data_IF_971873172686
#
_entry.id   IF_971873172686
#
_cell.length_a   1.000
_cell.length_b   1.000
_cell.length_c   1.000
_cell.angle_alpha   90.00
_cell.angle_beta   90.00
_cell.angle_gamma   90.00
#
_symmetry.space_group_name_H-M   'P 1'
#
loop_
_entity.id
_entity.type
_entity.pdbx_description
1 polymer ?
#
# COMPACT_ATOMS: atom_id res chain seq x y z
N UNK A 1 -10.11 -35.12 23.91
CA UNK A 1 -9.52 -33.70 23.09
C UNK A 1 -8.10 -34.02 22.85
N UNK A 2 -8.18 -34.61 21.40
CA UNK A 2 -6.90 -35.02 20.83
C UNK A 2 -6.12 -33.90 20.74
N UNK A 3 -4.80 -33.27 20.21
CA UNK A 3 -4.27 -32.97 20.46
C UNK A 3 -4.27 -32.38 18.94
N UNK A 4 -5.24 -32.88 17.84
CA UNK A 4 -5.40 -32.53 16.24
C UNK A 4 -6.31 -31.50 16.32
N UNK A 5 -6.84 -30.96 17.19
CA UNK A 5 -8.20 -30.44 16.96
C UNK A 5 -7.83 -28.73 17.16
N UNK A 6 -6.57 -28.31 17.49
CA UNK A 6 -6.05 -26.75 17.85
C UNK A 6 -5.75 -26.07 16.13
N UNK A 7 -7.14 -25.71 16.15
CA UNK A 7 -6.30 -24.47 14.83
C UNK A 7 -5.39 -23.78 14.80
N UNK A 8 -4.71 -23.58 13.25
CA UNK A 8 -3.48 -23.30 13.38
C UNK A 8 -3.34 -21.80 13.90
N UNK A 9 -2.37 -21.53 14.30
CA UNK A 9 -2.22 -20.11 14.73
C UNK A 9 -1.55 -19.05 13.76
N UNK A 10 -1.70 -17.95 13.43
CA UNK A 10 -0.91 -17.38 12.14
C UNK A 10 -1.06 -15.64 13.00
N UNK A 11 0.38 -15.67 12.93
CA UNK A 11 0.73 -14.26 12.96
C UNK A 11 0.78 -13.08 12.09
N UNK A 12 0.45 -12.46 11.98
CA UNK A 12 0.56 -11.38 11.06
C UNK A 12 1.01 -9.52 11.48
N UNK A 13 1.65 -9.04 10.26
CA UNK A 13 2.72 -8.10 11.06
C UNK A 13 2.32 -6.62 10.38
N UNK A 14 2.63 -5.77 10.32
CA UNK A 14 2.02 -4.49 9.78
C UNK A 14 2.37 -3.14 10.62
N UNK A 15 3.28 -2.06 9.97
CA UNK A 15 3.17 -0.52 10.77
C UNK A 15 1.55 -0.40 11.02
N UNK A 16 1.57 1.05 11.67
CA UNK A 16 0.20 1.53 11.72
C UNK A 16 -0.55 2.35 10.87
N UNK A 17 -0.08 2.21 9.90
CA UNK A 17 -0.41 2.63 8.52
C UNK A 17 -1.43 2.27 7.73
N UNK A 18 -2.30 3.20 7.22
CA UNK A 18 -3.36 2.55 6.50
C UNK A 18 -3.14 1.63 5.24
N UNK A 19 -2.12 2.22 4.58
CA UNK A 19 -1.49 1.50 3.07
C UNK A 19 -0.79 0.51 3.50
N UNK A 20 -0.35 0.11 4.63
CA UNK A 20 -0.05 -1.30 5.23
C UNK A 20 -1.07 -2.40 6.03
N UNK A 21 -1.51 -1.55 7.18
CA UNK A 21 -1.86 -2.14 8.37
C UNK A 21 -3.72 -3.01 7.31
N UNK A 22 -4.12 -1.91 6.61
CA UNK A 22 -5.53 -2.39 6.18
C UNK A 22 -5.36 -3.68 4.85
N UNK A 23 -4.67 -3.75 4.91
CA UNK A 23 -4.12 -5.29 4.12
C UNK A 23 -3.76 -6.55 4.74
N UNK A 24 -3.35 -6.02 5.71
CA UNK A 24 -3.10 -6.97 6.92
C UNK A 24 -4.19 -7.33 7.61
N UNK A 25 -4.98 -6.69 8.30
CA UNK A 25 -6.17 -6.78 8.55
C UNK A 25 -7.49 -7.49 7.78
N UNK A 26 -7.15 -6.98 6.27
CA UNK A 26 -8.32 -7.44 5.71
C UNK A 26 -7.29 -9.34 4.99
N UNK A 27 -6.54 -9.55 5.17
CA UNK A 27 -5.85 -11.09 5.20
C UNK A 27 -6.24 -11.63 6.36
N UNK A 28 -5.99 -10.86 7.65
CA UNK A 28 -6.72 -11.53 8.84
C UNK A 28 -8.53 -11.96 8.81
N UNK A 29 -8.77 -11.27 8.63
CA UNK A 29 -10.16 -11.25 8.48
C UNK A 29 -10.38 -12.50 7.43
N UNK A 30 -10.08 -12.65 6.50
CA UNK A 30 -10.22 -13.60 5.21
C UNK A 30 -9.61 -15.17 6.03
N UNK A 31 -8.74 -15.04 6.75
CA UNK A 31 -8.14 -16.26 7.41
C UNK A 31 -8.64 -16.78 8.53
N UNK A 32 -9.55 -15.60 9.72
CA UNK A 32 -10.04 -16.24 10.67
C UNK A 32 -10.95 -17.26 10.70
N UNK A 33 -12.03 -17.53 9.47
CA UNK A 33 -12.61 -18.92 9.57
C UNK A 33 -11.70 -20.26 9.98
N UNK A 34 -10.44 -20.46 9.26
CA UNK A 34 -9.74 -21.69 8.86
C UNK A 34 -8.14 -21.60 10.37
N UNK A 35 -7.92 -20.30 10.85
CA UNK A 35 -7.18 -19.71 11.88
C UNK A 35 -6.91 -19.09 13.14
N UNK A 36 -6.17 -19.24 14.26
CA UNK A 36 -6.48 -18.48 15.08
C UNK A 36 -5.55 -17.05 15.19
N UNK A 37 -6.02 -15.97 14.68
CA UNK A 37 -5.27 -14.68 13.92
C UNK A 37 -4.74 -13.50 14.96
N UNK A 38 -3.23 -13.45 14.66
CA UNK A 38 -2.63 -12.40 16.20
C UNK A 38 -2.08 -11.59 15.36
N UNK A 39 -2.67 -10.32 15.20
CA UNK A 39 -1.71 -9.29 14.80
C UNK A 39 -1.23 -8.56 15.41
N UNK A 40 0.02 -8.41 15.06
CA UNK A 40 1.47 -7.73 15.69
C UNK A 40 2.04 -6.11 15.32
N UNK A 41 1.75 -5.20 16.01
CA UNK A 41 1.94 -3.74 15.52
C UNK A 41 2.05 -2.97 16.68
N UNK A 42 2.48 -1.48 16.42
CA UNK A 42 2.22 -1.10 17.24
C UNK A 42 1.07 -0.14 17.86
N UNK A 43 1.04 0.48 19.37
CA UNK A 43 0.20 1.31 19.70
C UNK A 43 -1.10 1.63 19.13
N UNK A 44 -0.54 2.69 17.97
CA UNK A 44 -1.37 3.30 16.64
C UNK A 44 -2.21 2.56 16.01
N UNK A 45 -1.58 1.25 16.17
CA UNK A 45 -2.75 0.27 14.83
C UNK A 45 -3.85 -0.53 16.08
N UNK A 46 -3.77 -0.48 17.79
CA UNK A 46 -4.97 -1.36 18.34
C UNK A 46 -6.22 -1.13 18.31
N UNK A 47 -6.54 0.30 17.65
CA UNK A 47 -8.31 0.85 17.37
C UNK A 47 -8.87 -0.07 16.18
N UNK A 48 -7.65 0.16 15.24
CA UNK A 48 -7.98 -0.64 14.17
C UNK A 48 -8.17 -1.88 13.85
N UNK A 49 -7.22 -2.53 14.74
CA UNK A 49 -7.40 -4.16 15.01
C UNK A 49 -8.64 -4.59 15.68
N UNK A 50 -9.07 -4.12 16.67
CA UNK A 50 -9.89 -4.04 17.55
C UNK A 50 -11.19 -3.35 16.36
N UNK A 51 -11.26 -2.83 15.42
CA UNK A 51 -12.32 -2.82 14.52
C UNK A 51 -12.50 -3.65 13.33
N UNK A 52 -11.88 -3.90 13.66
CA UNK A 52 -11.50 -5.09 12.49
C UNK A 52 -11.59 -6.65 12.93
N UNK A 53 -11.85 -6.87 14.17
CA UNK A 53 -12.57 -7.80 15.02
C UNK A 53 -11.44 -8.76 15.10
N UNK A 54 -9.99 -8.64 15.21
CA UNK A 54 -8.92 -9.26 15.72
C UNK A 54 -8.45 -9.12 17.27
N UNK A 55 -7.63 -10.05 17.13
CA UNK A 55 -6.69 -9.86 18.82
C UNK A 55 -5.39 -9.39 18.06
N UNK A 56 -4.82 -8.41 18.95
CA UNK A 56 -3.41 -7.76 18.83
C UNK A 56 -2.92 -7.89 19.95
N UNK A 57 -1.46 -7.79 19.51
CA UNK A 57 -0.40 -7.28 20.13
C UNK A 57 -0.06 -6.12 19.99
N UNK A 58 0.71 -5.22 20.56
CA UNK A 58 1.24 -4.02 20.66
C UNK A 58 2.75 -4.34 21.27
N UNK A 59 3.54 -4.01 20.40
CA UNK A 59 5.11 -4.21 20.35
C UNK A 59 5.76 -2.87 20.35
N UNK A 60 7.03 -2.57 20.81
CA UNK A 60 8.03 -1.66 20.81
C UNK A 60 7.32 -0.07 21.30
N UNK A 61 7.02 -0.08 22.70
CA UNK A 61 6.11 0.88 23.51
C UNK A 61 7.08 2.02 22.42
N UNK A 62 6.08 3.80 22.37
CA UNK A 62 6.51 5.05 21.66
C UNK A 62 7.08 4.57 20.45
N UNK A 63 7.06 3.49 19.85
CA UNK A 63 7.27 3.67 18.30
C UNK A 63 6.77 4.68 17.30
N UNK A 64 5.43 5.00 17.34
CA UNK A 64 4.17 5.51 16.19
C UNK A 64 4.93 6.60 16.01
N UNK A 65 5.67 7.74 17.24
CA UNK A 65 6.15 8.76 17.10
C UNK A 65 7.22 8.90 16.10
N UNK A 66 8.09 7.92 16.07
CA UNK A 66 9.42 7.43 15.18
C UNK A 66 9.29 7.08 14.03
N UNK A 67 8.11 6.47 13.62
CA UNK A 67 7.78 5.93 12.61
C UNK A 67 7.08 6.92 11.57
N UNK A 68 6.08 8.03 12.38
CA UNK A 68 5.20 9.00 11.80
C UNK A 68 6.72 10.01 11.32
N UNK A 69 7.41 9.77 11.95
CA UNK A 69 8.89 11.32 11.67
C UNK A 69 9.43 10.71 10.57
N UNK A 70 9.59 9.15 10.29
CA UNK A 70 9.97 8.32 8.52
C UNK A 70 9.09 8.25 7.63
N UNK A 71 7.64 8.34 7.52
CA UNK A 71 6.85 7.95 6.64
C UNK A 71 6.09 9.02 6.43
N UNK A 72 5.76 10.10 7.44
CA UNK A 72 4.98 11.55 6.89
C UNK A 72 6.10 12.76 7.47
N UNK A 73 6.83 12.88 6.35
CA UNK A 73 8.03 13.72 6.68
C UNK A 73 7.14 15.07 6.03
N UNK A 74 7.81 16.43 6.51
CA UNK A 74 7.18 17.67 6.29
C UNK A 74 7.45 17.98 5.17
N UNK A 75 8.87 17.08 4.17
CA UNK A 75 8.59 17.92 2.78
C UNK A 75 9.17 16.46 2.08
N UNK A 76 8.53 16.21 0.64
CA UNK A 76 9.48 15.04 0.29
C UNK A 76 10.64 14.52 0.35
N UNK A 77 11.02 13.30 0.51
CA UNK A 77 12.34 12.96 0.96
C UNK A 77 13.12 12.82 -0.49
N UNK A 78 12.22 12.63 -1.95
CA UNK A 78 12.93 12.18 -2.76
C UNK A 78 13.88 11.37 -2.90
N UNK A 79 15.14 11.75 -4.45
CA UNK A 79 16.05 11.14 -4.12
C UNK A 79 17.50 12.26 -3.44
N UNK A 80 17.22 13.31 -2.49
CA UNK A 80 18.24 13.57 -1.12
C UNK A 80 19.23 13.02 -0.73
N UNK A 81 20.48 12.74 -0.72
CA UNK A 81 21.07 11.72 -0.42
C UNK A 81 21.00 11.33 0.90
N UNK A 82 21.40 12.84 1.65
CA UNK A 82 21.18 13.26 2.99
C UNK A 82 19.89 12.86 3.87
N UNK A 83 18.92 12.69 3.32
CA UNK A 83 17.52 12.67 4.03
C UNK A 83 17.28 11.09 3.69
N UNK A 84 17.60 10.49 2.44
CA UNK A 84 17.71 9.18 2.44
C UNK A 84 18.47 8.13 3.64
N UNK A 85 19.26 8.91 3.58
CA UNK A 85 20.68 8.21 4.72
C UNK A 85 19.56 8.49 6.36
N UNK A 86 19.68 9.68 6.47
CA UNK A 86 18.44 9.90 7.97
C UNK A 86 17.84 9.31 7.92
N UNK A 87 16.77 8.79 6.99
CA UNK A 87 15.72 7.94 7.25
C UNK A 87 15.72 6.60 7.44
N UNK A 88 16.98 6.17 6.72
CA UNK A 88 17.63 4.87 6.70
C UNK A 88 18.03 4.27 8.11
N UNK A 89 18.94 4.96 8.66
CA UNK A 89 19.38 5.29 9.84
C UNK A 89 18.32 4.83 11.03
N UNK A 90 17.11 5.92 10.56
CA UNK A 90 16.13 5.46 11.66
C UNK A 90 15.11 4.22 11.80
N UNK A 91 15.31 4.01 10.46
CA UNK A 91 14.59 2.64 9.96
C UNK A 91 15.56 1.44 10.56
N UNK A 92 16.37 1.71 10.71
CA UNK A 92 17.57 0.66 11.27
C UNK A 92 17.15 0.32 12.72
N UNK A 93 16.99 1.53 13.28
CA UNK A 93 17.02 1.23 14.98
C UNK A 93 15.83 1.02 14.95
N UNK A 94 14.69 1.07 14.24
CA UNK A 94 13.47 0.84 14.61
C UNK A 94 13.31 -0.64 14.29
N UNK A 95 13.87 -1.56 13.13
CA UNK A 95 14.10 -2.72 12.99
C UNK A 95 14.82 -3.67 13.86
N UNK A 96 15.59 -2.88 14.63
CA UNK A 96 16.69 -4.00 16.06
C UNK A 96 15.41 -3.61 17.05
N UNK A 97 14.98 -2.44 17.11
CA UNK A 97 13.81 -2.88 18.35
C UNK A 97 12.65 -3.69 17.79
N UNK A 98 12.29 -3.66 16.98
CA UNK A 98 11.34 -4.57 16.64
C UNK A 98 11.57 -6.09 16.75
N UNK A 99 12.72 -6.62 16.13
CA UNK A 99 13.51 -8.03 16.12
C UNK A 99 13.32 -8.22 17.16
N UNK A 100 14.14 -7.47 18.21
CA UNK A 100 14.08 -7.87 19.39
C UNK A 100 12.80 -8.19 20.31
N UNK A 101 11.42 -7.71 20.09
CA UNK A 101 10.52 -7.61 20.16
C UNK A 101 9.57 -8.83 19.62
N UNK A 102 9.80 -8.99 18.44
CA UNK A 102 9.91 -10.45 18.01
C UNK A 102 10.36 -11.28 18.13
N UNK A 103 11.03 -11.21 18.59
CA UNK A 103 12.24 -12.42 19.22
C UNK A 103 11.34 -13.18 20.87
N UNK A 104 11.34 -12.11 21.49
CA UNK A 104 10.63 -12.42 22.61
C UNK A 104 9.53 -12.83 22.61
N UNK A 105 8.23 -12.14 21.60
CA UNK A 105 7.14 -12.96 21.61
C UNK A 105 6.71 -14.14 20.71
N UNK A 106 7.89 -14.43 19.81
CA UNK A 106 7.67 -16.11 19.33
C UNK A 106 8.54 -16.85 20.56
N UNK A 107 9.50 -16.56 21.39
CA UNK A 107 9.80 -17.20 22.04
C UNK A 107 8.91 -18.33 23.39
N UNK A 108 7.79 -17.17 23.31
CA UNK A 108 6.70 -17.20 24.38
C UNK A 108 6.10 -18.25 23.57
N UNK A 109 5.05 -17.72 22.57
CA UNK A 109 3.98 -18.47 21.63
C UNK A 109 4.83 -18.11 20.11
N UNK A 110 4.87 -19.63 19.59
CA UNK A 110 5.34 -19.78 18.52
C UNK A 110 4.07 -20.05 17.29
N UNK A 111 4.28 -19.33 16.53
CA UNK A 111 2.96 -19.77 15.60
C UNK A 111 3.50 -20.72 14.29
N UNK A 112 2.19 -20.86 13.58
CA UNK A 112 2.58 -22.22 12.86
C UNK A 112 2.81 -21.50 11.52
N UNK A 113 2.66 -20.11 10.92
CA UNK A 113 2.93 -19.27 10.02
C UNK A 113 3.01 -17.56 10.31
N UNK A 114 3.86 -16.79 9.98
CA UNK A 114 3.97 -15.26 9.61
C UNK A 114 3.97 -14.48 8.60
N UNK A 115 2.96 -13.83 8.67
CA UNK A 115 2.45 -13.00 7.12
C UNK A 115 3.19 -11.62 7.79
N UNK A 116 4.37 -11.47 7.08
CA UNK A 116 4.75 -9.77 6.99
C UNK A 116 4.35 -9.13 6.17
N UNK A 117 4.01 -8.06 6.40
CA UNK A 117 4.27 -6.86 5.48
C UNK A 117 5.68 -6.21 5.06
N UNK A 118 5.81 -6.54 3.58
CA UNK A 118 6.91 -6.00 2.79
C UNK A 118 8.33 -4.83 3.53
N UNK A 119 7.19 -4.21 4.31
CA UNK A 119 8.19 -2.93 5.17
C UNK A 119 8.42 -3.77 6.56
N UNK A 120 8.16 -4.40 7.17
CA UNK A 120 8.91 -5.29 7.97
C UNK A 120 9.84 -6.70 7.83
N UNK A 121 10.63 -6.18 7.07
CA UNK A 121 11.57 -7.50 6.85
C UNK A 121 12.10 -7.93 8.26
N UNK A 122 12.72 -8.11 8.87
CA UNK A 122 13.52 -8.15 10.06
C UNK A 122 12.51 -9.38 10.66
N UNK A 123 10.81 -9.19 10.42
CA UNK A 123 9.96 -10.24 10.68
C UNK A 123 10.36 -11.77 9.87
N UNK A 124 10.78 -11.83 9.04
CA UNK A 124 11.24 -12.94 8.15
C UNK A 124 12.73 -13.34 8.83
N UNK A 125 13.70 -12.62 8.91
CA UNK A 125 14.70 -12.75 9.87
C UNK A 125 14.40 -13.48 11.34
N UNK A 126 13.83 -12.88 12.15
CA UNK A 126 13.18 -13.67 13.20
C UNK A 126 12.88 -15.08 13.29
N UNK A 127 11.77 -14.54 11.99
CA UNK A 127 11.25 -16.50 11.53
C UNK A 127 11.84 -17.06 11.49
N UNK A 128 13.20 -16.89 10.81
CA UNK A 128 13.85 -17.96 10.62
C UNK A 128 14.99 -18.32 11.48
N UNK A 129 15.25 -17.85 12.62
CA UNK A 129 15.91 -18.16 13.86
C UNK A 129 15.43 -19.05 14.48
N UNK A 130 13.38 -18.80 14.65
CA UNK A 130 12.47 -19.68 15.68
C UNK A 130 12.22 -20.89 14.15
N UNK A 131 12.62 -21.02 13.13
CA UNK A 131 12.19 -22.01 12.58
C UNK A 131 10.58 -22.06 11.81
N UNK A 132 9.97 -20.80 12.12
CA UNK A 132 8.40 -20.37 11.44
C UNK A 132 8.62 -20.11 10.16
N UNK A 133 7.63 -20.87 9.24
CA UNK A 133 7.02 -20.46 8.04
C UNK A 133 7.00 -18.97 8.01
N UNK A 134 7.36 -18.37 6.48
CA UNK A 134 7.21 -16.85 6.70
C UNK A 134 6.65 -16.50 5.35
N UNK A 135 5.80 -15.87 5.22
CA UNK A 135 5.25 -14.76 4.20
C UNK A 135 5.62 -13.57 4.29
N UNK A 136 5.31 -13.04 2.52
CA UNK A 136 5.72 -11.24 2.61
C UNK A 136 4.07 -10.96 2.08
N UNK A 137 3.33 -9.90 2.71
CA UNK A 137 2.41 -9.22 2.35
C UNK A 137 2.97 -8.26 1.55
N UNK A 138 2.45 -7.90 0.33
CA UNK A 138 3.46 -7.14 -0.75
C UNK A 138 1.74 -6.07 -1.30
N UNK A 139 1.36 -5.17 -0.59
CA UNK A 139 0.29 -4.40 -1.01
C UNK A 139 0.44 -3.87 -3.06
N UNK A 140 1.70 -3.44 -2.99
CA UNK A 140 2.32 -2.54 -4.25
C UNK A 140 3.28 -3.72 -4.82
N UNK A 141 2.79 -4.81 -5.56
CA UNK A 141 3.85 -6.04 -5.99
C UNK A 141 4.94 -5.08 -7.41
N UNK A 142 4.45 -3.68 -8.30
CA UNK A 142 4.89 -2.70 -9.08
C UNK A 142 6.34 -2.73 -8.51
N UNK A 143 6.56 -2.55 -7.58
CA UNK A 143 7.74 -1.83 -6.65
C UNK A 143 9.12 -3.02 -6.29
N UNK A 144 8.40 -4.54 -6.49
CA UNK A 144 9.63 -5.87 -6.49
C UNK A 144 10.31 -5.65 -7.83
N UNK A 145 11.91 -5.61 -7.52
CA UNK A 145 12.63 -6.12 -8.29
C UNK A 145 12.58 -7.16 -8.90
N UNK A 146 12.57 -7.28 -10.64
CA UNK A 146 12.24 -8.26 -11.44
C UNK A 146 12.64 -7.64 -12.88
N UNK A 147 13.43 -8.43 -13.34
CA UNK A 147 13.90 -8.24 -14.71
C UNK A 147 12.92 -8.12 -15.81
N UNK A 148 12.90 -6.91 -17.10
CA UNK A 148 12.28 -6.51 -17.73
C UNK A 148 11.58 -5.09 -17.10
N UNK A 149 11.01 -4.09 -17.99
CA UNK A 149 10.43 -3.07 -17.97
C UNK A 149 11.76 -1.98 -17.22
N UNK A 150 10.89 -0.88 -16.46
CA UNK A 150 11.14 0.22 -15.80
C UNK A 150 11.72 -0.30 -14.02
N UNK A 151 12.71 0.17 -13.96
CA UNK A 151 12.80 0.04 -12.15
C UNK A 151 11.63 0.82 -11.55
N UNK A 152 11.32 0.65 -10.39
CA UNK A 152 10.37 1.19 -9.57
C UNK A 152 11.20 2.47 -9.14
N UNK A 153 10.61 3.62 -8.45
CA UNK A 153 10.86 4.44 -8.05
C UNK A 153 11.87 5.63 -8.75
N UNK A 154 11.37 5.42 -10.03
CA UNK A 154 12.30 6.89 -10.90
C UNK A 154 10.96 7.32 -11.76
N UNK A 155 10.30 8.06 -10.88
CA UNK A 155 9.35 8.67 -11.61
C UNK A 155 8.16 7.78 -12.04
N UNK A 156 7.99 6.51 -12.06
CA UNK A 156 7.05 5.82 -12.71
C UNK A 156 7.21 6.03 -14.10
N UNK A 157 8.08 5.28 -14.96
CA UNK A 157 8.33 5.26 -16.09
C UNK A 157 7.36 4.24 -16.78
N UNK A 158 7.11 4.19 -18.05
CA UNK A 158 6.39 3.63 -18.61
C UNK A 158 7.60 2.35 -19.60
N UNK A 159 7.30 0.84 -19.68
CA UNK A 159 8.05 0.35 -20.47
C UNK A 159 8.69 1.34 -21.76
N UNK A 160 10.20 0.64 -21.85
CA UNK A 160 10.70 1.24 -23.15
C UNK A 160 10.06 0.41 -24.38
N UNK A 161 10.18 1.26 -25.62
CA UNK A 161 9.85 1.09 -26.98
C UNK A 161 10.73 0.28 -27.57
N UNK A 162 11.08 -0.82 -28.25
CA UNK A 162 12.19 -1.49 -29.08
C UNK A 162 13.54 -1.45 -28.49
N UNK A 163 14.62 -1.45 -28.81
CA UNK A 163 15.79 -1.71 -28.67
C UNK A 163 16.77 -0.35 -27.50
N UNK A 164 16.44 0.50 -28.08
CA UNK A 164 16.46 2.01 -27.28
C UNK A 164 16.38 1.82 -25.43
N UNK A 165 14.62 1.50 -25.91
CA UNK A 165 13.61 1.59 -24.47
C UNK A 165 14.08 0.73 -23.73
N UNK A 166 14.50 -0.34 -24.23
CA UNK A 166 15.15 -1.75 -23.30
C UNK A 166 16.35 -1.54 -22.71
N UNK A 167 16.78 -1.09 -23.89
CA UNK A 167 18.33 -0.69 -23.27
C UNK A 167 18.48 0.34 -22.32
N UNK A 168 17.33 1.58 -22.06
CA UNK A 168 17.40 2.71 -20.71
C UNK A 168 16.84 1.53 -19.94
N UNK A 169 15.29 0.98 -19.71
CA UNK A 169 15.34 0.30 -18.62
C UNK A 169 16.42 -0.64 -18.03
N UNK A 170 17.52 -1.34 -18.81
CA UNK A 170 17.87 -2.54 -18.32
C UNK A 170 19.38 -1.51 -17.86
N UNK A 171 20.00 -0.13 -18.07
CA UNK A 171 20.76 0.56 -17.55
C UNK A 171 19.82 1.35 -16.52
N UNK A 172 18.87 1.60 -16.34
CA UNK A 172 18.12 2.40 -14.71
C UNK A 172 17.94 0.78 -13.58
N UNK A 173 17.64 -0.02 -14.13
CA UNK A 173 18.23 -0.86 -13.19
C UNK A 173 19.26 -1.38 -12.80
N UNK A 174 20.30 -1.24 -13.42
CA UNK A 174 21.53 -1.30 -13.31
C UNK A 174 21.88 -0.66 -11.91
N UNK A 175 21.65 0.35 -12.20
CA UNK A 175 21.61 2.19 -11.87
C UNK A 175 21.16 1.71 -10.40
N UNK A 176 20.10 1.64 -10.14
CA UNK A 176 18.97 1.21 -9.10
C UNK A 176 20.01 0.35 -7.81
N UNK A 177 19.96 -1.15 -8.50
CA UNK A 177 21.11 -2.28 -7.83
C UNK A 177 21.96 -1.33 -7.59
N UNK A 178 23.01 -0.99 -8.34
CA UNK A 178 24.38 -0.68 -7.68
C UNK A 178 24.15 0.32 -6.58
N UNK A 179 23.08 1.56 -6.72
CA UNK A 179 22.59 2.26 -5.60
C UNK A 179 22.33 1.64 -4.32
N UNK A 180 21.27 0.85 -4.15
CA UNK A 180 20.97 -0.08 -3.04
C UNK A 180 22.52 -1.05 -2.55
N UNK A 181 23.39 -1.29 -3.75
CA UNK A 181 24.13 -2.54 -2.88
C UNK A 181 25.04 -1.51 -2.60
N UNK A 182 25.14 -0.34 -2.60
CA UNK A 182 25.99 0.99 -1.86
C UNK A 182 25.42 1.37 -0.81
N UNK A 183 24.03 1.16 -0.69
CA UNK A 183 23.76 1.14 0.83
C UNK A 183 23.33 0.17 1.74
N UNK A 184 23.88 -0.71 0.80
CA UNK A 184 23.61 -2.26 1.50
C UNK A 184 25.07 -2.07 2.82
N UNK A 185 26.26 -1.82 1.01
CA UNK A 185 27.63 -1.58 2.13
C UNK A 185 28.07 -0.96 2.99
N UNK A 186 27.07 0.34 3.33
CA UNK A 186 27.71 1.09 3.99
C UNK A 186 27.44 0.63 5.34
N UNK A 187 25.94 0.20 5.43
CA UNK A 187 25.14 -0.51 7.02
C UNK A 187 25.20 -2.01 7.08
N UNK A 188 26.33 -2.75 6.92
CA UNK A 188 26.64 -4.30 6.39
C UNK A 188 26.64 -5.01 7.72
N UNK A 189 27.27 -4.15 8.04
CA UNK A 189 26.91 -5.05 10.04
C UNK A 189 26.06 -5.00 10.87
N UNK A 190 25.44 -3.90 10.65
CA UNK A 190 23.68 -3.77 11.26
C UNK A 190 23.23 -4.79 10.22
N UNK A 191 22.86 -4.27 8.81
CA UNK A 191 22.00 -5.58 8.28
C UNK A 191 22.64 -6.96 8.39
N UNK A 192 23.83 -7.08 8.59
CA UNK A 192 24.11 -8.71 9.18
C UNK A 192 23.44 -8.99 10.50
N UNK A 193 23.49 -8.42 11.29
CA UNK A 193 23.06 -8.82 12.58
C UNK A 193 21.53 -8.89 12.44
N UNK A 194 20.61 -7.71 11.73
CA UNK A 194 19.61 -8.13 11.60
C UNK A 194 19.39 -9.54 10.67
N UNK A 195 20.13 -10.31 10.22
CA UNK A 195 19.88 -11.07 9.29
C UNK A 195 19.85 -10.76 7.87
N UNK A 196 20.35 -9.72 7.66
CA UNK A 196 20.69 -9.40 6.08
C UNK A 196 21.99 -9.38 5.34
N UNK A 197 22.80 -10.38 5.43
CA UNK A 197 23.89 -10.37 5.26
C UNK A 197 24.50 -10.08 3.97
N UNK A 198 23.61 -10.07 2.97
CA UNK A 198 23.50 -9.66 1.30
C UNK A 198 21.82 -9.40 1.49
N UNK A 199 22.08 -8.31 0.25
CA UNK A 199 21.00 -7.76 -0.26
C UNK A 199 19.92 -8.82 -1.61
N UNK A 200 20.29 -9.46 -1.86
CA UNK A 200 20.14 -10.44 -2.90
C UNK A 200 20.52 -11.85 -3.09
N UNK A 201 19.90 -12.97 -3.33
CA UNK A 201 19.85 -13.88 -2.98
C UNK A 201 20.57 -14.58 -4.69
N UNK A 202 21.08 -15.58 -4.68
CA UNK A 202 21.88 -16.40 -5.97
C UNK A 202 20.82 -15.95 -7.10
N UNK A 203 19.67 -16.43 -6.45
CA UNK A 203 18.88 -16.23 -8.14
C UNK A 203 18.47 -14.56 -8.37
N UNK A 204 19.30 -13.92 -7.63
CA UNK A 204 19.02 -12.74 -7.71
C UNK A 204 17.58 -11.93 -7.42
N UNK A 205 16.79 -12.47 -6.37
CA UNK A 205 15.56 -11.70 -6.00
C UNK A 205 16.30 -11.23 -4.48
N UNK A 206 15.57 -10.11 -3.97
CA UNK A 206 15.66 -9.39 -2.68
C UNK A 206 15.30 -9.83 -1.71
N UNK A 207 16.55 -10.59 -1.06
CA UNK A 207 16.50 -11.18 0.41
C UNK A 207 15.82 -10.72 1.52
N UNK A 208 14.84 -9.06 1.33
CA UNK A 208 13.94 -8.65 2.21
C UNK A 208 12.54 -9.55 2.55
N UNK A 209 12.39 -10.21 1.19
CA UNK A 209 11.21 -11.01 0.96
C UNK A 209 11.07 -12.27 1.46
N UNK A 210 10.16 -13.29 1.46
CA UNK A 210 10.00 -14.60 1.72
C UNK A 210 10.50 -15.22 0.22
N UNK A 211 11.03 -16.10 0.48
CA UNK A 211 11.64 -16.78 -0.73
C UNK A 211 10.62 -18.34 -0.81
N UNK A 212 9.87 -18.27 -0.14
CA UNK A 212 8.30 -19.10 0.04
C UNK A 212 7.54 -18.69 -0.08
N UNK A 213 6.57 -17.76 -0.47
CA UNK A 213 5.65 -17.01 -0.78
C UNK A 213 5.67 -15.31 -0.55
N UNK A 214 5.25 -14.66 -1.51
CA UNK A 214 5.53 -13.30 -1.57
C UNK A 214 4.05 -13.20 -2.06
N UNK A 215 3.06 -12.96 -0.83
CA UNK A 215 1.83 -12.23 -1.89
C UNK A 215 1.69 -10.90 -2.39
N UNK A 216 1.47 -11.02 -4.22
CA UNK A 216 0.89 -9.65 -4.10
C UNK A 216 -0.47 -9.49 -4.54
N UNK A 217 -0.45 -8.29 -3.44
CA UNK A 217 -1.91 -7.94 -3.41
C UNK A 217 -2.29 -7.15 -4.54
N UNK A 218 -2.82 -7.32 -5.62
CA UNK A 218 -2.74 -6.92 -7.02
C UNK A 218 -3.06 -7.78 -7.96
N UNK A 219 -3.46 -7.31 -9.30
CA UNK A 219 -3.79 -8.42 -10.30
C UNK A 219 -2.19 -8.04 -11.11
N UNK A 220 -2.40 -9.64 -11.74
CA UNK A 220 -1.13 -9.43 -12.50
C UNK A 220 -1.24 -8.85 -14.40
N UNK A 221 -2.49 -8.33 -14.46
CA UNK A 221 -3.02 -7.91 -15.75
C UNK A 221 -2.38 -6.31 -15.69
N UNK A 222 -2.93 -6.29 -14.44
CA UNK A 222 -2.25 -4.60 -14.17
C UNK A 222 -0.86 -3.72 -13.68
N UNK A 223 0.08 -4.99 -14.16
CA UNK A 223 1.30 -4.83 -13.90
C UNK A 223 1.71 -5.12 -15.05
N UNK A 224 3.48 -4.28 -15.25
CA UNK A 224 4.25 -4.87 -16.65
C UNK A 224 4.75 -6.14 -17.27
N UNK A 225 4.95 -6.26 -18.09
CA UNK A 225 5.11 -7.89 -18.17
C UNK A 225 6.65 -7.69 -17.78
N UNK A 226 7.24 -8.71 -17.06
CA UNK A 226 8.57 -8.62 -16.34
C UNK A 226 8.53 -10.54 -15.99
N UNK A 227 9.40 -10.88 -15.66
CA UNK A 227 10.12 -12.24 -15.22
C UNK A 227 10.29 -12.13 -13.53
N UNK A 228 8.80 -12.12 -12.92
CA UNK A 228 8.50 -12.20 -11.76
C UNK A 228 9.31 -13.00 -10.94
N UNK A 229 9.71 -12.74 -9.37
CA UNK A 229 10.37 -14.00 -8.50
C UNK A 229 9.31 -14.79 -8.56
N UNK A 230 9.98 -16.46 -8.05
CA UNK A 230 9.15 -17.58 -8.30
C UNK A 230 8.09 -17.87 -7.09
N UNK A 231 8.64 -16.91 -6.26
CA UNK A 231 7.73 -17.05 -4.79
C UNK A 231 6.54 -15.64 -4.72
N UNK A 232 6.49 -15.08 -5.65
CA UNK A 232 5.70 -14.07 -5.96
C UNK A 232 4.11 -15.21 -6.56
N UNK A 233 2.99 -14.88 -5.58
CA UNK A 233 1.46 -15.43 -5.82
C UNK A 233 0.54 -14.07 -5.91
N UNK A 234 0.22 -13.25 -7.08
CA UNK A 234 -0.91 -12.84 -7.10
C UNK A 234 -2.03 -13.03 -6.28
N UNK A 235 -2.90 -12.56 -5.39
CA UNK A 235 -3.82 -12.94 -4.77
C UNK A 235 -5.11 -11.96 -5.35
N UNK A 236 -5.11 -11.09 -6.25
CA UNK A 236 -5.91 -9.99 -6.16
C UNK A 236 -5.51 -8.88 -4.83
N UNK A 237 -6.13 -8.08 -4.90
CA UNK A 237 -6.30 -7.09 -3.57
C UNK A 237 -7.01 -7.26 -2.52
N UNK A 238 -6.55 -7.32 -1.08
CA UNK A 238 -7.16 -7.41 -0.10
C UNK A 238 -7.69 -6.13 0.43
N UNK A 239 -8.72 -5.74 0.48
CA UNK A 239 -9.45 -4.42 0.96
C UNK A 239 -9.92 -4.64 2.58
N UNK A 240 -9.78 -3.35 2.94
CA UNK A 240 -10.48 -3.45 4.15
C UNK A 240 -10.70 -1.82 4.59
N UNK A 241 -11.53 -1.12 5.24
CA UNK A 241 -11.92 -0.04 5.68
C UNK A 241 -12.51 0.10 7.15
N UNK A 242 -12.24 0.75 8.18
CA UNK A 242 -13.09 1.19 8.91
C UNK A 242 -14.38 1.35 8.86
N UNK A 243 -15.57 0.12 9.67
CA UNK A 243 -16.97 0.87 9.12
C UNK A 243 -17.37 1.67 10.05
N UNK A 244 -18.45 2.25 9.48
CA UNK A 244 -19.26 3.06 9.99
C UNK A 244 -18.41 4.38 10.68
N UNK A 245 -17.38 4.67 10.06
CA UNK A 245 -16.32 6.13 10.41
C UNK A 245 -16.56 6.97 9.03
N UNK A 246 -16.93 8.10 9.75
CA UNK A 246 -17.02 9.22 8.46
C UNK A 246 -18.94 9.65 7.98
N UNK A 247 -18.91 10.52 7.35
CA UNK A 247 -20.15 11.24 6.73
C UNK A 247 -20.74 10.04 5.85
N UNK A 248 -22.26 9.78 5.84
CA UNK A 248 -22.89 9.36 4.73
C UNK A 248 -22.40 9.69 3.16
N UNK A 249 -22.40 8.66 2.37
CA UNK A 249 -21.91 9.24 0.87
C UNK A 249 -23.18 10.21 0.21
N UNK A 250 -23.00 10.59 -0.78
CA UNK A 250 -24.08 11.70 -1.30
C UNK A 250 -25.59 10.85 -1.91
N UNK A 251 -26.61 11.17 -1.92
CA UNK A 251 -27.64 10.63 -2.21
C UNK A 251 -28.58 11.29 -3.48
N UNK A 252 -27.98 12.33 -3.64
CA UNK A 252 -28.40 12.48 -4.71
C UNK A 252 -27.85 12.35 -6.13
N UNK A 253 -28.18 12.49 -7.75
CA UNK A 253 -27.84 12.51 -8.53
C UNK A 253 -27.11 13.56 -9.15
N UNK A 254 -26.17 14.44 -8.52
CA UNK A 254 -25.50 15.46 -8.88
C UNK A 254 -24.20 14.76 -9.23
N UNK A 255 -23.25 15.37 -9.79
CA UNK A 255 -21.60 15.43 -10.44
C UNK A 255 -20.87 15.56 -9.32
N UNK A 256 -20.59 14.44 -8.91
CA UNK A 256 -19.96 14.32 -7.48
C UNK A 256 -18.57 13.71 -7.62
N UNK A 257 -17.38 14.53 -7.52
CA UNK A 257 -16.05 13.74 -7.35
C UNK A 257 -15.15 14.50 -6.26
N UNK A 258 -14.98 13.05 -5.79
CA UNK A 258 -13.93 12.65 -4.83
C UNK A 258 -12.47 13.25 -5.07
N UNK A 259 -11.96 13.62 -4.10
CA UNK A 259 -10.65 14.34 -4.23
C UNK A 259 -9.47 13.35 -2.58
N UNK A 260 -8.58 12.83 -2.94
CA UNK A 260 -8.33 12.44 -1.75
C UNK A 260 -6.78 12.64 -1.89
N UNK A 261 -5.74 12.93 -0.97
CA UNK A 261 -4.45 12.19 -0.98
C UNK A 261 -3.83 11.18 0.18
N UNK A 262 -4.71 10.29 0.44
CA UNK A 262 -5.02 9.05 1.47
C UNK A 262 -4.66 10.09 2.73
N UNK A 263 -3.41 8.84 3.84
CA UNK A 263 -3.44 9.29 5.56
C UNK A 263 -2.47 10.32 5.31
N UNK A 264 -1.34 10.47 4.45
CA UNK A 264 0.24 10.75 4.76
C UNK A 264 0.09 11.90 3.76
N UNK A 265 1.14 12.47 3.55
CA UNK A 265 1.57 14.06 2.43
C UNK A 265 0.84 15.02 3.30
N UNK A 266 0.60 15.10 4.20
CA UNK A 266 0.18 16.43 5.09
C UNK A 266 0.96 17.72 4.25
N UNK A 267 2.14 17.34 3.96
CA UNK A 267 2.71 19.26 3.63
C UNK A 267 1.92 19.14 2.35
N UNK A 268 1.28 18.30 1.55
CA UNK A 268 0.45 18.28 -0.01
C UNK A 268 -0.85 18.63 0.02
N UNK A 269 -1.67 18.66 1.19
CA UNK A 269 -3.14 18.57 1.28
C UNK A 269 -3.73 19.92 1.23
N UNK A 270 -3.16 20.81 2.17
CA UNK A 270 -3.41 22.18 2.08
C UNK A 270 -3.90 22.93 0.50
N UNK A 271 -2.49 22.77 -0.36
CA UNK A 271 -2.14 23.16 -1.80
C UNK A 271 -3.25 22.63 -2.50
N UNK A 272 -3.59 21.27 -2.42
CA UNK A 272 -4.50 20.77 -3.06
C UNK A 272 -6.05 20.96 -2.79
N UNK A 273 -6.18 21.54 -1.36
CA UNK A 273 -7.46 21.89 -1.33
C UNK A 273 -7.85 23.28 -1.68
N UNK A 274 -6.89 24.28 -1.35
CA UNK A 274 -7.03 25.36 -2.33
C UNK A 274 -6.99 25.01 -3.95
N UNK A 275 -6.85 24.84 -4.25
CA UNK A 275 -7.10 24.39 -6.25
C UNK A 275 -8.21 23.66 -6.47
N UNK A 276 -8.56 22.80 -5.46
CA UNK A 276 -10.24 22.06 -5.73
C UNK A 276 -11.18 23.24 -5.12
N UNK A 277 -10.93 24.06 -4.33
CA UNK A 277 -12.00 25.39 -3.75
C UNK A 277 -11.79 26.18 -4.70
N UNK A 278 -10.72 26.65 -5.46
CA UNK A 278 -10.98 27.69 -6.67
C UNK A 278 -11.47 27.18 -7.61
N UNK A 279 -11.12 25.72 -7.96
CA UNK A 279 -12.64 24.87 -9.21
C UNK A 279 -13.31 25.26 -8.91
N UNK A 280 -14.16 24.50 -7.26
CA UNK A 280 -15.13 24.59 -6.98
C UNK A 280 -16.81 25.80 -7.34
N UNK A 281 -15.51 26.98 -7.14
CA UNK A 281 -16.41 28.06 -7.38
C UNK A 281 -16.44 28.77 -8.83
N UNK A 282 -15.72 27.72 -9.41
CA UNK A 282 -15.53 28.49 -10.74
C UNK A 282 -17.09 27.53 -11.75
N UNK A 283 -17.22 26.43 -10.86
CA UNK A 283 -18.01 25.11 -11.46
C UNK A 283 -18.94 24.75 -10.46
N UNK A 284 -19.56 25.66 -10.02
CA UNK A 284 -20.65 25.29 -9.33
C UNK A 284 -21.73 24.45 -9.17
N UNK A 285 -21.64 23.71 -10.49
CA UNK A 285 -22.60 22.53 -10.89
C UNK A 285 -21.86 21.27 -10.45
N UNK A 286 -20.75 21.41 -10.02
CA UNK A 286 -19.89 20.49 -9.45
C UNK A 286 -19.68 19.74 -8.04
N UNK A 287 -19.82 18.83 -7.81
CA UNK A 287 -19.79 18.48 -6.22
C UNK A 287 -18.49 18.41 -5.94
N UNK A 288 -17.90 19.06 -5.19
CA UNK A 288 -16.30 18.38 -5.08
C UNK A 288 -16.08 17.82 -3.44
N UNK A 289 -15.55 16.92 -3.24
CA UNK A 289 -15.78 16.24 -1.76
C UNK A 289 -14.36 16.28 -1.71
N UNK A 290 -13.27 17.06 -0.47
CA UNK A 290 -12.41 16.57 -0.45
C UNK A 290 -11.64 15.64 1.10
N UNK A 291 -11.13 14.52 0.88
CA UNK A 291 -10.97 14.03 1.97
C UNK A 291 -9.49 14.13 2.30
N UNK A 292 -9.54 14.47 3.36
CA UNK A 292 -7.84 14.77 4.49
C UNK A 292 -7.38 12.97 4.78
N UNK A 293 -7.99 12.34 4.71
CA UNK A 293 -7.57 11.01 5.50
C UNK A 293 -7.28 11.09 6.76
N UNK A 294 -7.86 11.82 7.51
CA UNK A 294 -7.25 11.83 9.03
C UNK A 294 -8.56 11.05 10.09
N UNK A 295 -8.21 10.05 10.38
CA UNK A 295 -9.25 9.25 11.47
C UNK A 295 -9.31 10.16 12.75
N UNK A 296 -10.06 11.28 12.96
CA UNK A 296 -10.51 12.54 13.91
C UNK A 296 -11.18 11.81 14.74
N UNK A 297 -11.44 11.45 16.41
CA UNK A 297 -12.04 10.94 17.26
C UNK A 297 -13.51 11.82 17.54
N UNK A 298 -13.02 13.22 17.00
CA UNK A 298 -14.51 13.94 16.97
C UNK A 298 -15.30 14.14 15.50
N UNK A 299 -14.69 13.74 14.46
CA UNK A 299 -15.44 13.82 13.36
C UNK A 299 -15.14 15.39 12.68
N UNK A 300 -14.37 16.00 12.94
CA UNK A 300 -14.67 17.32 13.02
C UNK A 300 -13.55 18.01 11.68
N UNK A 301 -13.94 18.14 10.35
CA UNK A 301 -13.37 18.96 9.27
C UNK A 301 -12.44 19.62 9.71
N UNK A 302 -11.27 20.02 9.04
CA UNK A 302 -10.61 22.10 8.98
C UNK A 302 -11.57 22.51 8.69
N UNK A 303 -11.50 23.62 8.69
CA UNK A 303 -12.30 24.64 8.08
C UNK A 303 -13.27 24.27 6.81
N UNK A 304 -14.91 24.87 6.55
CA UNK A 304 -15.17 24.82 6.11
C UNK A 304 -15.56 26.13 4.99
N UNK A 305 -14.67 25.76 3.91
CA UNK A 305 -15.00 26.56 2.43
C UNK A 305 -16.66 26.22 1.73
N UNK A 306 -17.33 27.24 1.80
CA UNK A 306 -18.55 27.06 1.29
C UNK A 306 -18.38 26.48 -0.36
N UNK A 307 -17.67 26.54 -1.21
CA UNK A 307 -17.60 25.54 -2.30
C UNK A 307 -17.15 24.01 -2.32
N UNK A 308 -16.11 23.93 -1.45
CA UNK A 308 -15.50 22.40 -1.12
C UNK A 308 -16.37 21.69 -0.05
N UNK A 309 -16.62 20.94 -0.65
CA UNK A 309 -17.54 20.40 0.70
C UNK A 309 -15.82 19.15 1.08
N UNK A 310 -14.99 19.14 2.29
CA UNK A 310 -14.43 18.67 3.39
C UNK A 310 -14.73 17.74 4.07
N UNK A 311 -14.01 16.97 4.17
CA UNK A 311 -13.87 15.78 5.61
C UNK A 311 -12.99 14.79 5.79
N UNK A 312 -13.00 14.54 7.02
CA UNK A 312 -11.93 14.44 8.27
C UNK A 312 -11.52 12.82 7.03
N UNK A 313 -12.25 12.08 6.99
CA UNK A 313 -12.54 10.79 6.36
C UNK A 313 -13.74 10.67 5.60
N UNK A 314 -13.77 9.68 4.63
CA UNK A 314 -14.49 8.59 4.03
C UNK A 314 -14.30 7.96 3.80
N UNK A 315 -15.27 6.77 3.98
CA UNK A 315 -15.85 5.02 3.56
C UNK A 315 -15.09 4.94 2.24
N UNK A 316 -14.47 4.87 1.63
CA UNK A 316 -14.43 4.80 0.20
C UNK A 316 -14.85 3.28 -0.44
N UNK A 317 -15.90 2.43 -0.18
CA UNK A 317 -16.47 1.23 -0.29
C UNK A 317 -17.40 1.84 -0.41
N UNK A 318 -18.26 3.02 0.72
CA UNK A 318 -19.62 3.70 0.36
C UNK A 318 -19.70 4.81 -0.73
N UNK A 319 -18.28 5.73 -0.48
CA UNK A 319 -18.10 6.59 -1.30
C UNK A 319 -18.12 6.59 -2.78
N UNK A 320 -17.14 5.77 -3.20
CA UNK A 320 -16.48 5.25 -4.61
C UNK A 320 -17.39 5.45 -5.36
N UNK A 321 -18.47 4.52 -5.44
CA UNK A 321 -19.58 3.99 -6.43
C UNK A 321 -20.57 5.03 -6.84
N UNK A 322 -20.64 6.19 -5.85
CA UNK A 322 -21.51 7.34 -5.84
C UNK A 322 -20.61 8.25 -6.93
N UNK A 323 -19.74 8.06 -6.89
CA UNK A 323 -18.56 9.68 -7.82
C UNK A 323 -18.62 9.07 -9.17
N UNK A 324 -18.65 10.41 -9.99
CA UNK A 324 -18.35 10.43 -11.14
C UNK A 324 -17.10 10.11 -11.77
N UNK A 325 -15.90 10.69 -10.55
CA UNK A 325 -14.40 10.98 -11.29
C UNK A 325 -14.04 10.45 -9.62
N UNK A 326 -12.62 10.45 -9.47
CA UNK A 326 -11.92 10.21 -8.10
C UNK A 326 -10.80 10.53 -8.76
N UNK A 327 -10.11 11.91 -7.67
CA UNK A 327 -8.61 12.31 -8.24
C UNK A 327 -8.32 11.99 -6.51
N UNK A 328 -7.04 11.40 -6.86
CA UNK A 328 -6.22 10.89 -6.10
C UNK A 328 -4.68 10.06 -6.16
N UNK A 329 -3.71 10.21 -4.82
CA UNK A 329 -2.58 10.34 -5.14
C UNK A 329 -1.73 8.93 -6.03
N UNK A 330 -2.48 7.61 -6.15
CA UNK A 330 -2.41 6.51 -6.28
C UNK A 330 -1.55 5.84 -5.05
N UNK A 331 -2.37 5.63 -3.71
CA UNK A 331 -1.86 4.83 -2.98
C UNK A 331 -3.05 3.48 -3.25
N UNK A 332 -2.50 2.24 -3.07
CA UNK A 332 -3.27 1.31 -3.59
C UNK A 332 -4.74 0.75 -2.94
N UNK A 333 -4.84 1.65 -1.40
CA UNK A 333 -6.47 0.93 -1.15
C UNK A 333 -7.12 1.99 -2.12
N UNK A 334 -7.13 3.10 -2.34
CA UNK A 334 -8.42 4.33 -2.83
C UNK A 334 -8.00 3.95 -4.95
N UNK A 335 -7.13 3.40 -4.89
CA UNK A 335 -6.67 2.68 -6.58
C UNK A 335 -7.58 1.49 -6.98
N UNK A 336 -7.75 0.39 -5.85
CA UNK A 336 -8.05 -0.21 -6.08
C UNK A 336 -10.03 -0.57 -5.80
N UNK A 337 -10.04 0.49 -4.92
CA UNK A 337 -11.24 0.62 -5.14
C UNK A 337 -12.05 1.27 -6.31
N UNK A 338 -11.29 2.74 -6.54
CA UNK A 338 -11.71 2.70 -8.00
C UNK A 338 -12.03 1.88 -9.17
N UNK A 339 -11.12 1.24 -8.97
CA UNK A 339 -10.94 -0.08 -9.93
C UNK A 339 -12.02 -0.82 -9.62
N UNK A 340 -12.09 -1.47 -8.71
CA UNK A 340 -13.15 -2.40 -8.28
C UNK A 340 -14.97 -1.91 -8.59
N UNK A 341 -14.94 -0.26 -8.33
CA UNK A 341 -16.13 -0.09 -8.87
C UNK A 341 -16.55 0.91 -10.41
N UNK A 342 -15.26 0.53 -10.97
CA UNK A 342 -15.49 0.91 -12.33
C UNK A 342 -15.97 2.29 -12.30
N UNK A 343 -15.27 3.11 -11.34
CA UNK A 343 -15.11 4.61 -11.35
C UNK A 343 -14.13 5.14 -12.24
N UNK A 344 -13.83 6.11 -13.31
CA UNK A 344 -12.84 6.68 -13.10
C UNK A 344 -11.91 7.76 -12.85
N UNK A 345 -10.50 7.50 -12.93
CA UNK A 345 -9.90 8.69 -11.61
C UNK A 345 -9.06 9.71 -12.69
N UNK A 346 -8.47 10.67 -11.49
CA UNK A 346 -7.18 11.36 -12.13
C UNK A 346 -6.39 10.92 -10.78
N UNK A 347 -5.08 10.75 -11.34
CA UNK A 347 -3.90 10.16 -10.81
C UNK A 347 -2.85 11.57 -11.12
N UNK A 348 -2.77 11.95 -9.37
CA UNK A 348 -1.67 12.55 -8.97
C UNK A 348 -0.82 12.35 -7.93
N UNK A 349 -0.01 11.86 -8.40
CA UNK A 349 1.28 11.10 -7.80
C UNK A 349 1.96 11.98 -6.90
N UNK A 350 2.51 12.06 -6.01
CA UNK A 350 3.67 12.79 -4.98
C UNK A 350 4.67 12.52 -4.43
N UNK A 351 4.71 11.13 -3.87
CA UNK A 351 5.88 10.64 -3.57
C UNK A 351 5.69 8.36 -3.72
N UNK A 352 6.93 8.27 -3.12
CA UNK A 352 6.57 6.60 -3.10
C UNK A 352 6.40 5.43 -4.07
N UNK A 353 6.04 4.75 -4.28
CA UNK A 353 5.36 3.81 -5.34
C UNK A 353 4.14 4.72 -6.11
N UNK A 354 3.45 5.76 -5.77
CA UNK A 354 1.97 6.26 -6.56
C UNK A 354 2.72 6.47 -7.94
N UNK A 355 3.90 6.78 -8.20
CA UNK A 355 4.42 6.96 -9.50
C UNK A 355 4.03 5.92 -10.41
N UNK A 356 4.39 4.59 -10.04
CA UNK A 356 4.21 3.21 -10.44
C UNK A 356 2.97 2.91 -10.54
N UNK A 357 2.58 3.26 -9.68
CA UNK A 357 0.71 2.52 -9.61
C UNK A 357 0.29 3.97 -10.99
N UNK A 358 0.73 5.11 -10.91
CA UNK A 358 -0.56 6.21 -11.95
C UNK A 358 0.37 5.53 -13.04
N UNK A 359 1.51 5.04 -13.63
CA UNK A 359 2.26 4.79 -14.72
C UNK A 359 1.10 3.45 -15.52
N UNK A 360 0.88 2.30 -14.34
CA UNK A 360 0.52 1.47 -14.44
C UNK A 360 -1.32 1.45 -15.04
N UNK A 361 -1.51 2.33 -13.78
CA UNK A 361 -3.16 2.78 -14.21
C UNK A 361 -3.29 3.51 -15.75
N UNK A 362 -2.55 4.27 -15.94
CA UNK A 362 -2.23 5.01 -17.43
C UNK A 362 -2.05 4.10 -18.27
N UNK A 363 -1.33 3.00 -18.49
CA UNK A 363 -0.71 2.37 -19.43
C UNK A 363 -2.02 1.32 -19.41
N UNK A 364 -2.56 1.05 -18.51
CA UNK A 364 -4.01 0.22 -18.34
C UNK A 364 -5.41 0.91 -19.50
N UNK A 365 -5.34 1.86 -19.84
CA UNK A 365 -6.27 2.71 -19.79
C UNK A 365 -7.59 3.16 -18.97
N UNK A 366 -6.96 2.97 -17.94
CA UNK A 366 -8.27 3.68 -16.58
C UNK A 366 -8.34 4.46 -15.83
N UNK A 367 -7.29 5.51 -16.06
CA UNK A 367 -7.11 6.77 -15.45
C UNK A 367 -6.10 7.61 -16.27
N UNK A 368 -6.37 8.82 -15.90
CA UNK A 368 -5.53 10.01 -16.62
C UNK A 368 -4.50 10.41 -15.49
N UNK A 369 -2.94 10.42 -15.79
CA UNK A 369 -2.33 10.38 -14.47
C UNK A 369 -1.97 12.10 -14.90
N UNK A 370 -1.85 12.99 -13.89
CA UNK A 370 -1.10 14.21 -13.79
C UNK A 370 0.20 14.45 -13.03
N UNK A 371 0.75 15.82 -13.45
CA UNK A 371 2.24 15.89 -13.24
C UNK A 371 2.20 17.10 -12.04
N UNK A 372 0.69 18.04 -12.01
CA UNK A 372 0.90 18.86 -11.36
C UNK A 372 -0.27 19.13 -11.18
N UNK A 373 -1.13 19.86 -9.66
CA UNK A 373 -2.21 20.47 -9.58
C UNK A 373 -3.13 21.36 -10.44
N UNK A 374 -1.97 22.17 -11.23
CA UNK A 374 -2.86 22.90 -11.88
C UNK A 374 -3.70 22.33 -13.27
N UNK A 375 -2.96 21.15 -13.44
CA UNK A 375 -3.67 20.34 -14.74
C UNK A 375 -5.20 19.98 -13.75
N UNK A 376 -5.69 20.01 -13.35
CA UNK A 376 -6.78 19.18 -12.97
C UNK A 376 -8.25 19.82 -13.16
N UNK A 377 -7.92 21.24 -13.61
CA UNK A 377 -9.18 21.81 -14.71
C UNK A 377 -9.29 21.62 -15.93
N UNK A 378 -8.38 21.17 -16.26
CA UNK A 378 -7.87 20.69 -17.81
C UNK A 378 -8.77 19.14 -17.87
N UNK A 379 -8.27 18.55 -17.04
CA UNK A 379 -8.01 17.13 -17.11
C UNK A 379 -9.37 16.83 -16.36
N UNK A 380 -10.11 17.61 -15.56
CA UNK A 380 -11.50 16.38 -14.85
C UNK A 380 -12.75 16.69 -15.77
N UNK A 381 -12.80 17.69 -16.90
CA UNK A 381 -14.00 17.76 -17.61
C UNK A 381 -13.93 16.47 -18.76
N UNK A 382 -12.18 16.04 -19.18
CA UNK A 382 -12.04 14.45 -19.99
C UNK A 382 -12.25 13.89 -19.01
N UNK A 383 -12.21 13.47 -18.13
CA UNK A 383 -12.42 12.41 -17.09
C UNK A 383 -14.16 12.06 -16.99
N UNK A 384 -14.77 13.27 -16.69
CA UNK A 384 -16.55 13.21 -16.83
C UNK A 384 -17.05 12.78 -17.92
N UNK A 385 -16.39 13.10 -19.22
CA UNK A 385 -17.02 12.99 -20.42
C UNK A 385 -17.05 11.88 -20.75
N UNK A 386 -18.05 11.17 -21.82
CA UNK A 386 -18.27 9.90 -21.72
C UNK A 386 -17.19 9.44 -23.09
N UNK A 387 -17.12 10.41 -24.02
CA UNK A 387 -15.65 10.26 -25.23
C UNK A 387 -14.03 10.21 -24.69
N UNK A 388 -13.96 9.80 -23.39
CA UNK A 388 -12.50 9.77 -22.48
C UNK A 388 -11.71 8.74 -22.97
N UNK A 389 -12.50 7.78 -23.73
CA UNK A 389 -11.72 6.42 -24.01
C UNK A 389 -11.07 5.62 -22.56
N UNK A 390 -11.24 6.21 -21.82
CA UNK A 390 -10.74 5.40 -20.44
C UNK A 390 -11.83 4.10 -20.03
N UNK A 391 -11.33 2.73 -19.39
CA UNK A 391 -12.10 1.69 -19.08
C UNK A 391 -11.80 2.13 -18.18
N UNK A 392 -12.78 2.01 -17.12
CA UNK A 392 -12.48 1.87 -15.70
C UNK A 392 -13.15 0.65 -15.22
N UNK A 393 -13.78 -0.12 -15.78
CA UNK A 393 -14.72 -1.02 -15.70
C UNK A 393 -13.91 -2.33 -16.03
N UNK A 394 -12.73 -1.96 -16.60
CA UNK A 394 -11.88 -3.40 -17.27
C UNK A 394 -11.75 -4.63 -15.83
N UNK A 395 -11.64 -3.93 -15.02
CA UNK A 395 -11.07 -4.90 -13.85
C UNK A 395 -12.19 -5.10 -12.90
N UNK A 396 -13.43 -4.72 -12.99
CA UNK A 396 -14.30 -5.03 -11.91
C UNK A 396 -14.61 -6.88 -11.62
N UNK A 397 -14.42 -7.37 -12.98
CA UNK A 397 -14.89 -8.88 -12.95
C UNK A 397 -13.72 -9.63 -12.04
N UNK A 398 -12.55 -9.08 -11.97
CA UNK A 398 -11.28 -9.58 -11.37
C UNK A 398 -11.10 -9.18 -10.27
N UNK A 399 -11.75 -8.05 -9.55
CA UNK A 399 -12.70 -7.64 -8.38
C UNK A 399 -13.68 -8.11 -7.64
N UNK A 400 -14.15 -8.96 -8.04
CA UNK A 400 -15.28 -9.46 -7.15
C UNK A 400 -14.86 -9.79 -5.78
N UNK A 401 -16.11 -9.74 -4.91
CA UNK A 401 -16.04 -9.48 -3.57
C UNK A 401 -15.81 -11.19 -3.30
N UNK A 402 -14.77 -11.70 -2.13
CA UNK A 402 -14.33 -12.84 -2.05
C UNK A 402 -13.34 -13.76 -2.96
N UNK A 403 -13.23 -13.30 -3.98
CA UNK A 403 -12.13 -13.96 -5.08
C UNK A 403 -10.65 -13.71 -4.16
N UNK A 404 -10.33 -12.67 -4.31
CA UNK A 404 -8.64 -12.65 -3.20
C UNK A 404 -8.62 -13.51 -2.06
N UNK A 405 -9.90 -13.57 -1.11
CA UNK A 405 -9.87 -13.99 0.04
C UNK A 405 -9.77 -15.45 -0.21
N UNK A 406 -10.54 -16.03 -1.03
CA UNK A 406 -10.33 -17.26 -1.52
C UNK A 406 -9.32 -18.35 -1.76
N UNK A 407 -8.34 -17.47 -2.88
CA UNK A 407 -7.38 -17.36 -2.87
C UNK A 407 -6.15 -17.76 -1.84
N UNK A 408 -6.13 -16.32 -0.87
CA UNK A 408 -5.61 -16.31 0.30
C UNK A 408 -5.55 -17.86 0.99
N UNK A 409 -6.98 -18.41 1.09
CA UNK A 409 -7.60 -19.66 1.80
C UNK A 409 -6.97 -20.64 1.64
N UNK A 410 -6.72 -20.86 -0.23
CA UNK A 410 -6.25 -22.39 -0.68
C UNK A 410 -4.89 -22.05 -0.38
N UNK A 411 -4.21 -20.78 -0.94
CA UNK A 411 -2.74 -21.26 -0.31
C UNK A 411 -2.42 -21.19 0.95
N UNK A 412 -2.67 -20.69 2.19
CA UNK A 412 -2.32 -20.72 3.72
C UNK A 412 -2.80 -22.26 3.49
N UNK A 413 -4.09 -22.53 3.47
CA UNK A 413 -4.87 -24.20 3.67
C UNK A 413 -3.30 -25.07 3.32
N UNK A 414 -3.52 -24.94 2.10
CA UNK A 414 -2.16 -26.13 1.80
C UNK A 414 -1.35 -26.19 1.88
N UNK A 415 -0.85 -24.58 2.60
CA UNK A 415 0.63 -24.68 3.24
C UNK A 415 0.41 -25.17 4.68
N UNK A 416 -0.77 -25.26 5.36
CA UNK A 416 -0.77 -25.65 6.80
C UNK A 416 -1.56 -27.25 6.74
N UNK A 417 -1.73 -27.65 5.61
CA UNK A 417 -2.34 -28.85 5.65
C UNK A 417 -3.91 -29.01 5.87
N UNK A 418 -4.54 -27.95 5.66
CA UNK A 418 -6.05 -27.47 6.43
C UNK A 418 -6.70 -27.96 4.88
#
# INVERSE_FOLDING_TARGET
MSADDARPRIDLLAPPFAGHLHPILAIGRALQPIADIRVISTEGASSRIRLAGLGGVAVVPGADAALRAITDPPHPVGAHPLRLHAQFERSLALMEAFAAALDAQWSQRRPDLVIADFTLPVAGSVARRHRIPWWTSHPSPCVIEAPGGPPAYLGGWLPGVGAFGRARDAVAARAVRTFKRGVHRLHRRRLAALGFPSLYRDDGSEAAYSDECILGLGLRELEFARDWPQALRFVGPLLWSPPGIGPAPPQDDGDHVLATLGTHLGFAKDGLAATLDALARAQPSLQLHFSDGTLRADGTAPDRSTALHRHAWVDYPGWIPRMRAVLHHGGAGVMWECLRAGVPALVLPTDYDQFDHAARLQAAGVALRLRHPREIADALPRVLSAETGLRPGRFVDALRPGLAEAQLRALVGARLGL
#
